data_IF_489332027850
#
_entry.id   IF_489332027850
#
_cell.length_a   1.000
_cell.length_b   1.000
_cell.length_c   1.000
_cell.angle_alpha   90.00
_cell.angle_beta   90.00
_cell.angle_gamma   90.00
#
_symmetry.space_group_name_H-M   'P 1'
#
loop_
_entity.id
_entity.type
_entity.pdbx_description
1 polymer ?
#
# COMPACT_ATOMS: atom_id res chain seq x y z
N UNK A 1 49.63 -1.88 12.22
CA UNK A 1 48.08 -3.26 12.08
C UNK A 1 46.55 -2.59 12.62
N UNK A 2 47.06 -2.53 14.18
CA UNK A 2 45.77 -2.10 14.45
C UNK A 2 44.99 -1.28 14.08
N UNK A 3 45.14 -0.12 13.79
CA UNK A 3 44.67 0.83 13.14
C UNK A 3 43.70 0.51 11.76
N UNK A 4 44.19 -0.25 10.81
CA UNK A 4 43.71 -1.32 9.64
C UNK A 4 42.84 -1.67 10.41
N UNK A 5 43.13 -2.34 11.20
CA UNK A 5 42.19 -3.54 11.68
C UNK A 5 40.66 -2.52 12.13
N UNK A 6 41.18 -1.06 12.90
CA UNK A 6 39.74 -1.12 13.29
C UNK A 6 38.88 -0.51 12.43
N UNK A 7 40.00 -0.20 11.26
CA UNK A 7 39.42 0.59 9.99
C UNK A 7 38.19 -0.16 9.54
N UNK A 8 38.73 -1.42 8.92
CA UNK A 8 37.84 -2.30 8.40
C UNK A 8 36.48 -3.16 9.24
N UNK A 9 37.02 -3.17 10.75
CA UNK A 9 35.69 -3.37 11.65
C UNK A 9 34.64 -2.11 11.65
N UNK A 10 34.85 -1.26 11.76
CA UNK A 10 33.65 0.09 11.24
C UNK A 10 33.25 -0.37 10.33
N UNK A 11 34.11 -0.18 9.14
CA UNK A 11 33.45 -0.59 7.32
C UNK A 11 32.71 -1.72 7.49
N UNK A 12 33.22 -2.95 7.93
CA UNK A 12 32.08 -3.77 8.38
C UNK A 12 30.62 -3.35 8.97
N UNK A 13 31.00 -2.94 10.23
CA UNK A 13 29.35 -2.42 11.20
C UNK A 13 28.76 -1.28 10.37
N UNK A 14 29.67 -0.51 9.62
CA UNK A 14 28.66 0.27 8.26
C UNK A 14 27.99 -0.29 7.10
N UNK A 15 28.37 -1.06 6.84
CA UNK A 15 28.02 -2.28 5.65
C UNK A 15 26.52 -3.20 5.90
N UNK A 16 26.70 -3.62 8.02
CA UNK A 16 25.96 -4.26 8.08
C UNK A 16 24.18 -3.14 8.48
N UNK A 17 24.23 -2.00 8.41
CA UNK A 17 23.03 -1.44 8.35
C UNK A 17 22.65 -1.19 7.23
N UNK A 18 22.90 -1.83 6.00
CA UNK A 18 22.32 -2.23 4.78
C UNK A 18 21.83 -2.96 4.20
N UNK A 19 22.18 -4.24 5.20
CA UNK A 19 21.46 -5.60 5.43
C UNK A 19 20.09 -5.76 5.66
N UNK A 20 19.98 -4.80 6.55
CA UNK A 20 18.85 -5.12 7.31
C UNK A 20 17.40 -5.34 5.81
N UNK A 21 16.81 -6.62 5.77
CA UNK A 21 16.05 -6.91 5.15
C UNK A 21 14.84 -6.12 5.63
N UNK A 22 14.18 -5.30 4.12
CA UNK A 22 12.83 -4.59 4.25
C UNK A 22 11.84 -5.36 4.20
N UNK A 23 10.86 -5.88 5.08
CA UNK A 23 9.89 -7.26 4.80
C UNK A 23 9.03 -6.05 3.82
N UNK A 24 9.31 -5.98 2.55
CA UNK A 24 7.92 -5.39 1.64
C UNK A 24 6.51 -5.51 2.26
N UNK A 25 6.16 -4.18 2.05
CA UNK A 25 4.65 -4.31 2.74
C UNK A 25 3.74 -4.79 2.27
N UNK A 26 2.53 -5.59 2.96
CA UNK A 26 1.44 -6.48 2.59
C UNK A 26 0.47 -5.36 1.72
N UNK A 27 -0.01 -5.37 0.40
CA UNK A 27 -0.88 -4.70 -0.22
C UNK A 27 -2.37 -5.03 0.11
N UNK A 28 -2.90 -3.90 1.04
CA UNK A 28 -4.47 -4.43 0.44
C UNK A 28 -4.99 -3.40 -0.44
N UNK A 29 -5.50 -4.63 -1.39
CA UNK A 29 -6.11 -3.59 -2.64
C UNK A 29 -7.77 -3.26 -2.55
N UNK A 30 -8.54 -2.78 -2.56
CA UNK A 30 -10.31 -2.58 -2.46
C UNK A 30 -10.53 -2.19 -3.82
N UNK A 31 -11.61 -2.57 -4.25
CA UNK A 31 -12.57 -2.45 -5.18
C UNK A 31 -13.64 -1.83 -5.48
N UNK A 32 -14.50 -1.53 -4.93
CA UNK A 32 -15.80 -1.38 -5.13
C UNK A 32 -16.39 0.07 -5.24
N UNK A 33 -17.78 0.23 -4.44
CA UNK A 33 -18.23 1.68 -5.34
C UNK A 33 -18.26 3.05 -3.90
N UNK A 34 -19.55 3.54 -3.94
CA UNK A 34 -18.89 5.12 -3.14
C UNK A 34 -19.31 4.54 -1.81
N UNK A 35 -19.68 3.52 -1.29
CA UNK A 35 -19.07 2.94 0.28
C UNK A 35 -17.76 2.77 0.93
N UNK A 36 -17.33 2.51 -0.02
CA UNK A 36 -15.99 1.86 0.41
C UNK A 36 -14.85 3.32 -0.56
N UNK A 37 -14.85 4.36 -1.76
CA UNK A 37 -14.43 5.25 -2.40
C UNK A 37 -13.65 5.90 -1.37
N UNK A 38 -12.72 6.62 -1.72
CA UNK A 38 -11.88 7.44 -1.07
C UNK A 38 -12.52 8.84 -2.05
N UNK A 39 -12.78 10.02 -0.72
CA UNK A 39 -13.95 11.32 -0.60
C UNK A 39 -12.90 12.24 -0.60
N UNK A 40 -12.91 13.28 -1.54
CA UNK A 40 -12.31 14.26 -1.16
C UNK A 40 -12.72 15.10 -0.05
N UNK A 41 -11.51 15.85 0.50
CA UNK A 41 -11.36 16.28 2.13
C UNK A 41 -12.05 18.51 1.61
N UNK A 42 -12.03 18.48 0.39
CA UNK A 42 -12.23 20.04 0.25
C UNK A 42 -13.59 20.08 0.16
N UNK A 43 -13.48 21.73 0.71
CA UNK A 43 -15.00 22.28 0.04
C UNK A 43 -16.03 21.49 1.63
N UNK A 44 -15.33 21.06 2.36
CA UNK A 44 -16.26 20.76 3.91
C UNK A 44 -16.59 19.46 3.78
N UNK A 45 -16.91 18.70 2.30
CA UNK A 45 -17.05 17.56 2.38
C UNK A 45 -17.04 16.54 3.51
N UNK A 46 -18.50 15.83 3.90
CA UNK A 46 -17.86 15.00 5.07
C UNK A 46 -18.02 13.90 5.09
N UNK A 47 -18.29 13.51 3.72
CA UNK A 47 -18.46 11.64 3.43
C UNK A 47 -16.95 10.87 3.46
N UNK A 48 -17.04 10.03 3.45
CA UNK A 48 -16.01 9.36 3.93
C UNK A 48 -16.46 7.50 3.45
N UNK A 49 -16.01 7.12 2.91
CA UNK A 49 -15.82 4.97 2.41
C UNK A 49 -15.61 5.17 3.55
N UNK A 50 -16.16 3.92 3.85
CA UNK A 50 -15.42 2.68 4.99
C UNK A 50 -13.75 2.24 4.38
N UNK A 51 -13.14 1.79 2.74
CA UNK A 51 -11.98 2.15 2.82
C UNK A 51 -11.04 3.03 2.86
N UNK A 52 -11.37 4.43 2.50
CA UNK A 52 -10.39 5.56 3.21
C UNK A 52 -9.92 5.58 5.12
N UNK A 53 -11.03 5.03 5.81
CA UNK A 53 -10.90 5.17 6.88
C UNK A 53 -9.93 3.59 7.46
N UNK A 54 -9.77 2.99 6.64
CA UNK A 54 -8.77 1.66 6.96
C UNK A 54 -7.88 1.65 6.97
N UNK A 55 -6.99 2.23 6.44
CA UNK A 55 -5.68 2.64 7.04
C UNK A 55 -5.10 2.68 8.24
N UNK A 56 -6.08 3.35 8.74
CA UNK A 56 -5.92 3.96 10.39
C UNK A 56 -5.71 2.74 11.05
N UNK A 57 -6.47 1.46 11.01
CA UNK A 57 -6.00 0.28 11.66
C UNK A 57 -4.88 -0.48 11.34
N UNK A 58 -3.87 -0.51 10.90
CA UNK A 58 -2.83 -1.32 10.31
C UNK A 58 -1.68 -0.35 10.69
N UNK A 59 -0.55 -1.01 10.93
CA UNK A 59 1.01 -0.40 11.06
C UNK A 59 1.49 0.13 9.64
N UNK A 60 2.79 0.28 9.21
CA UNK A 60 3.39 0.62 8.14
C UNK A 60 3.47 -0.45 7.58
N UNK A 61 3.56 -1.94 8.05
CA UNK A 61 3.53 -3.05 6.99
C UNK A 61 2.54 -3.69 5.90
N UNK A 62 1.55 -2.66 6.29
CA UNK A 62 0.30 -2.70 5.75
C UNK A 62 0.22 -1.20 5.29
N UNK A 63 -0.22 -1.42 3.09
CA UNK A 63 -0.02 -0.85 2.73
C UNK A 63 -2.00 -0.99 1.70
N UNK A 64 -2.83 0.39 2.13
CA UNK A 64 -4.08 0.19 1.41
C UNK A 64 -3.99 0.97 0.19
N UNK A 65 -4.23 0.11 -0.73
CA UNK A 65 -4.94 0.87 -2.20
C UNK A 65 -6.35 0.97 -2.64
N UNK A 66 -6.73 2.07 -2.49
CA UNK A 66 -8.03 1.85 -2.88
C UNK A 66 -8.60 2.45 -4.20
N UNK A 67 -8.93 1.61 -4.65
CA UNK A 67 -9.25 1.60 -6.52
C UNK A 67 -10.86 1.67 -6.23
N UNK A 68 -11.56 1.84 -4.88
CA UNK A 68 -13.31 1.95 -4.97
C UNK A 68 -13.66 3.35 -5.86
N UNK A 69 -15.10 3.58 -6.72
CA UNK A 69 -15.29 4.58 -6.91
C UNK A 69 -16.50 4.58 -7.08
N UNK A 70 -17.55 5.89 -6.75
CA UNK A 70 -18.99 5.92 -6.81
C UNK A 70 -19.37 5.57 -7.82
N UNK A 71 -20.70 4.81 -7.95
CA UNK A 71 -21.52 4.36 -8.73
C UNK A 71 -21.03 2.88 -9.73
N UNK A 72 -19.90 2.51 -9.13
CA UNK A 72 -19.27 1.51 -9.85
C UNK A 72 -20.19 0.00 -9.39
N UNK A 73 -20.88 -0.87 -10.42
CA UNK A 73 -21.28 -1.79 -10.13
C UNK A 73 -19.89 -2.53 -10.75
N UNK A 74 -20.04 -4.28 -10.39
CA UNK A 74 -19.21 -5.18 -11.16
C UNK A 74 -18.45 -4.98 -12.76
N UNK A 75 -19.69 -4.73 -13.33
CA UNK A 75 -19.27 -3.99 -14.90
C UNK A 75 -19.04 -3.48 -15.21
N UNK A 76 -19.47 -2.15 -14.76
CA UNK A 76 -19.03 -0.66 -14.58
C UNK A 76 -17.38 -0.70 -14.62
N UNK A 77 -16.90 -1.32 -13.41
CA UNK A 77 -15.47 -1.22 -12.95
C UNK A 77 -14.73 -2.15 -13.72
N UNK A 78 -14.67 -3.45 -14.23
CA UNK A 78 -14.51 -4.41 -15.70
C UNK A 78 -14.44 -3.37 -16.84
N UNK A 79 -15.38 -3.06 -16.99
CA UNK A 79 -15.30 -2.16 -18.41
C UNK A 79 -14.97 -0.88 -19.08
N UNK A 80 -14.53 -0.17 -17.48
CA UNK A 80 -13.81 0.81 -17.39
C UNK A 80 -11.97 0.46 -16.95
N UNK A 81 -11.72 -0.89 -16.97
CA UNK A 81 -10.44 -0.94 -17.04
C UNK A 81 -10.08 -1.19 -16.04
N UNK A 82 -10.92 -0.57 -14.39
CA UNK A 82 -10.34 -0.44 -13.57
C UNK A 82 -9.62 -1.79 -12.57
N UNK A 83 -10.62 -2.88 -12.71
CA UNK A 83 -10.05 -4.27 -12.81
C UNK A 83 -8.37 -4.52 -12.88
N UNK A 84 -8.40 -3.76 -14.21
CA UNK A 84 -7.04 -4.24 -15.27
C UNK A 84 -5.82 -3.78 -14.15
N UNK A 85 -5.75 -2.37 -13.61
CA UNK A 85 -4.75 -1.64 -12.99
C UNK A 85 -4.43 -2.08 -11.63
N UNK A 86 -5.79 -2.89 -11.10
CA UNK A 86 -5.67 -3.42 -9.67
C UNK A 86 -4.76 -4.78 -9.97
N UNK A 87 -5.02 -5.70 -11.03
CA UNK A 87 -4.76 -6.79 -11.02
C UNK A 87 -3.28 -6.54 -11.83
N UNK A 88 -2.50 -5.80 -12.18
CA UNK A 88 -1.27 -5.10 -13.20
C UNK A 88 -0.51 -5.41 -11.45
N UNK A 89 -0.48 -4.59 -10.71
CA UNK A 89 0.13 -4.53 -9.40
C UNK A 89 -0.29 -5.67 -8.30
N UNK A 90 -0.83 -6.55 -8.02
CA UNK A 90 -1.03 -7.62 -7.34
C UNK A 90 0.15 -8.48 -7.41
N UNK A 91 1.04 -8.91 -6.33
CA UNK A 91 1.87 -9.77 -5.82
C UNK A 91 1.65 -10.75 -4.97
N UNK A 92 2.09 -11.61 -4.50
CA UNK A 92 2.30 -13.07 -4.08
C UNK A 92 2.06 -12.54 -2.45
N UNK A 93 1.24 -12.28 -1.63
CA UNK A 93 1.05 -12.16 0.05
C UNK A 93 -0.01 -10.79 -0.23
N UNK A 94 -0.13 -9.96 -1.02
CA UNK A 94 -1.27 -8.61 -1.19
C UNK A 94 -2.58 -9.67 -1.18
N UNK A 95 -3.64 -9.05 -0.86
CA UNK A 95 -5.13 -9.02 -0.86
C UNK A 95 -5.87 -7.94 -2.03
N UNK A 96 -6.99 -8.84 -1.92
CA UNK A 96 -7.92 -7.90 -3.11
C UNK A 96 -9.40 -7.85 -1.59
N UNK A 97 -10.07 -6.74 -1.48
CA UNK A 97 -11.07 -6.73 -1.00
C UNK A 97 -12.06 -6.18 -1.98
N UNK A 98 -13.36 -6.48 -2.05
CA UNK A 98 -14.25 -6.10 -3.39
C UNK A 98 -15.85 -6.00 -2.49
#
# INVERSE_FOLDING_TARGET
MKLKVLLVLCALLLLSAFIAERKDPITIFMIGDSTMANKSLKNGNIERGWGQMLPGYFTEEVVVDNHAMNGRSSLSFINEGRWDIVLSKIHKGDYVFI
#
